data_IF_938242105377
#
_entry.id   IF_938242105377
#
_cell.length_a   1.000
_cell.length_b   1.000
_cell.length_c   1.000
_cell.angle_alpha   90.00
_cell.angle_beta   90.00
_cell.angle_gamma   90.00
#
_symmetry.space_group_name_H-M   'P 1'
#
loop_
_entity.id
_entity.type
_entity.pdbx_description
1 polymer ?
#
# COMPACT_ATOMS: atom_id res chain seq x y z
N UNK A 1 111.72 -25.90 35.85
CA UNK A 1 110.70 -25.09 35.36
C UNK A 1 110.79 -24.34 34.10
N UNK A 2 110.63 -25.30 32.42
CA UNK A 2 110.57 -24.76 31.52
C UNK A 2 109.74 -23.24 31.18
N UNK A 3 110.21 -22.36 31.56
CA UNK A 3 109.45 -21.13 30.57
C UNK A 3 109.24 -21.19 29.47
N UNK A 4 107.85 -22.01 29.01
CA UNK A 4 107.87 -21.77 27.49
C UNK A 4 107.61 -20.69 26.85
N UNK A 5 108.30 -19.65 26.38
CA UNK A 5 107.92 -18.81 25.67
C UNK A 5 107.45 -18.49 24.51
N UNK A 6 106.42 -17.95 24.91
CA UNK A 6 105.16 -17.20 23.74
C UNK A 6 105.89 -16.79 22.29
N UNK A 7 105.79 -17.60 21.60
CA UNK A 7 106.35 -17.43 19.94
C UNK A 7 106.05 -15.88 19.88
N UNK A 8 105.97 -14.94 19.35
CA UNK A 8 105.76 -13.55 18.78
C UNK A 8 104.30 -14.05 17.89
N UNK A 9 104.55 -15.15 17.09
CA UNK A 9 103.50 -15.44 15.81
C UNK A 9 102.01 -15.84 16.70
N UNK A 10 102.09 -15.97 17.93
CA UNK A 10 100.87 -16.69 18.69
C UNK A 10 100.23 -15.04 19.20
N UNK A 11 101.25 -14.48 19.43
CA UNK A 11 100.58 -12.60 20.15
C UNK A 11 99.37 -12.40 18.63
N UNK A 12 100.19 -12.19 17.53
CA UNK A 12 99.66 -11.71 16.19
C UNK A 12 98.79 -12.51 15.90
N UNK A 13 98.37 -13.63 16.22
CA UNK A 13 97.40 -14.47 15.82
C UNK A 13 96.53 -14.42 16.61
N UNK A 14 96.21 -13.57 18.16
CA UNK A 14 95.05 -13.69 19.00
C UNK A 14 94.36 -11.98 18.84
N UNK A 15 95.56 -11.41 18.14
CA UNK A 15 94.91 -9.28 17.91
C UNK A 15 94.44 -9.81 17.00
N UNK A 16 94.40 -10.54 15.84
CA UNK A 16 93.72 -10.63 14.71
C UNK A 16 92.26 -11.07 14.91
N UNK A 17 92.57 -12.30 15.95
CA UNK A 17 90.90 -12.79 16.02
C UNK A 17 90.16 -11.84 17.05
N UNK A 18 91.12 -10.76 17.78
CA UNK A 18 90.47 -9.88 18.65
C UNK A 18 89.71 -9.10 17.74
N UNK A 19 90.05 -8.40 17.06
CA UNK A 19 89.69 -7.43 15.72
C UNK A 19 88.76 -7.93 15.02
N UNK A 20 88.72 -9.11 14.68
CA UNK A 20 87.57 -9.85 13.99
C UNK A 20 86.29 -9.96 14.66
N UNK A 21 86.45 -10.41 15.89
CA UNK A 21 85.68 -10.18 17.35
C UNK A 21 84.63 -8.87 17.44
N UNK A 22 85.58 -7.87 17.42
CA UNK A 22 85.00 -6.51 17.53
C UNK A 22 84.34 -6.69 16.29
N UNK A 23 84.98 -6.37 14.89
CA UNK A 23 83.74 -5.90 13.91
C UNK A 23 82.94 -7.11 13.81
N UNK A 24 82.36 -8.07 14.40
CA UNK A 24 81.49 -9.13 14.28
C UNK A 24 80.29 -8.77 15.73
N UNK A 25 80.83 -8.20 16.80
CA UNK A 25 79.69 -6.94 17.41
C UNK A 25 79.52 -6.36 17.11
N UNK A 26 80.39 -5.51 16.22
CA UNK A 26 79.92 -3.95 15.55
C UNK A 26 78.70 -4.06 14.53
N UNK A 27 79.06 -5.20 13.98
CA UNK A 27 77.76 -5.47 12.87
C UNK A 27 76.42 -6.69 13.97
N UNK A 28 76.79 -6.93 14.54
CA UNK A 28 75.40 -7.22 15.20
C UNK A 28 74.56 -5.71 15.88
N UNK A 29 75.46 -5.23 16.71
CA UNK A 29 74.62 -4.02 16.99
C UNK A 29 74.15 -3.21 16.07
N UNK A 30 74.70 -3.09 14.85
CA UNK A 30 74.52 -2.25 13.79
C UNK A 30 73.01 -3.38 13.03
N UNK A 31 72.78 -4.33 13.04
CA UNK A 31 71.50 -5.33 12.99
C UNK A 31 70.68 -5.14 14.03
N UNK A 32 71.01 -4.94 15.24
CA UNK A 32 69.75 -4.81 16.08
C UNK A 32 69.45 -3.27 16.04
N UNK A 33 69.87 -2.59 15.79
CA UNK A 33 69.05 -1.25 15.76
C UNK A 33 68.41 -1.35 14.47
N UNK A 34 68.66 -1.91 13.13
CA UNK A 34 68.23 -2.09 12.18
C UNK A 34 66.82 -2.51 12.56
N UNK A 35 66.86 -3.48 12.98
CA UNK A 35 66.04 -4.61 13.37
C UNK A 35 64.77 -3.45 14.45
N UNK A 36 65.26 -2.72 14.92
CA UNK A 36 64.42 -2.12 16.28
C UNK A 36 64.43 -1.03 15.72
N UNK A 37 64.42 -0.25 14.47
CA UNK A 37 64.12 0.95 13.56
C UNK A 37 63.07 0.46 12.84
N UNK A 38 63.04 -1.25 12.15
CA UNK A 38 62.21 -1.60 11.29
C UNK A 38 60.75 -1.96 11.95
N UNK A 39 60.87 -2.44 13.18
CA UNK A 39 59.52 -2.90 14.02
C UNK A 39 59.07 -1.25 14.65
N UNK A 40 59.53 -0.11 14.60
CA UNK A 40 58.80 1.16 15.01
C UNK A 40 58.26 1.24 13.93
N UNK A 41 58.94 1.25 12.47
CA UNK A 41 58.33 1.68 11.63
C UNK A 41 56.67 0.45 11.14
N UNK A 42 56.95 -0.53 11.21
CA UNK A 42 56.02 -1.39 11.20
C UNK A 42 54.66 -1.49 12.47
N UNK A 43 54.87 -1.41 13.24
CA UNK A 43 54.09 -0.34 14.58
C UNK A 43 53.61 0.53 14.24
N UNK A 44 54.30 1.61 13.76
CA UNK A 44 53.74 3.22 13.17
C UNK A 44 52.56 2.66 12.05
N UNK A 45 53.08 1.82 11.03
CA UNK A 45 52.36 1.19 10.20
C UNK A 45 50.54 0.72 10.20
N UNK A 46 51.27 -0.20 11.33
CA UNK A 46 49.40 -1.05 12.01
C UNK A 46 49.22 0.37 12.60
N UNK A 47 49.64 0.93 13.31
CA UNK A 47 48.64 1.95 14.07
C UNK A 47 47.61 3.09 13.19
N UNK A 48 48.31 3.11 12.03
CA UNK A 48 47.90 4.36 10.88
C UNK A 48 46.66 3.26 10.00
N UNK A 49 47.26 1.78 10.06
CA UNK A 49 46.34 1.29 9.36
C UNK A 49 45.07 0.95 10.20
N UNK A 50 44.69 0.99 11.37
CA UNK A 50 43.92 0.93 12.05
C UNK A 50 43.20 1.84 12.84
N UNK A 51 43.72 3.10 12.63
CA UNK A 51 43.03 4.70 12.41
C UNK A 51 42.17 4.58 11.11
N UNK A 52 42.58 4.17 9.98
CA UNK A 52 41.55 4.56 8.69
C UNK A 52 40.68 3.13 8.90
N UNK A 53 40.67 2.34 9.04
CA UNK A 53 39.52 1.38 9.61
C UNK A 53 38.74 2.15 10.24
N UNK A 54 39.40 2.70 11.77
CA UNK A 54 38.11 3.24 12.48
C UNK A 54 37.50 4.55 11.70
N UNK A 55 38.33 5.18 11.06
CA UNK A 55 37.53 6.21 10.20
C UNK A 55 36.52 6.09 9.55
N UNK A 56 36.63 4.87 8.56
CA UNK A 56 35.63 4.15 6.87
C UNK A 56 34.57 3.47 8.54
N UNK A 57 34.81 3.24 9.40
CA UNK A 57 33.59 2.46 10.24
C UNK A 57 32.76 3.77 10.91
N UNK A 58 33.52 4.67 11.35
CA UNK A 58 32.23 5.96 12.04
C UNK A 58 31.58 6.66 10.44
N UNK A 59 32.22 6.66 9.76
CA UNK A 59 31.71 7.00 8.07
C UNK A 59 30.55 5.97 7.99
N UNK A 60 30.68 4.88 7.88
CA UNK A 60 29.69 4.06 7.57
C UNK A 60 28.29 4.01 8.72
N UNK A 61 28.86 4.37 9.57
CA UNK A 61 27.52 3.92 10.80
C UNK A 61 26.84 5.18 11.01
N UNK A 62 27.40 5.92 10.80
CA UNK A 62 26.70 7.68 10.52
C UNK A 62 25.88 7.76 9.81
N UNK A 63 26.36 7.19 8.35
CA UNK A 63 25.54 7.35 6.62
C UNK A 63 24.05 5.98 7.52
N UNK A 64 24.15 4.92 8.15
CA UNK A 64 23.49 4.25 8.52
C UNK A 64 22.48 4.64 9.00
N UNK A 65 23.09 5.46 10.92
CA UNK A 65 21.84 5.90 10.97
C UNK A 65 21.15 6.78 10.39
N UNK A 66 21.31 7.54 9.68
CA UNK A 66 20.60 8.78 8.63
C UNK A 66 19.83 8.31 8.06
N UNK A 67 20.35 7.00 6.94
CA UNK A 67 19.39 6.09 6.43
C UNK A 67 18.29 5.77 7.54
N UNK A 68 18.73 5.34 8.37
CA UNK A 68 17.59 4.96 9.09
C UNK A 68 16.37 5.63 10.09
N UNK A 69 17.06 6.70 9.93
CA UNK A 69 16.00 8.35 10.52
C UNK A 69 15.53 8.09 9.05
N UNK A 70 15.70 8.41 8.21
CA UNK A 70 14.92 9.18 7.02
C UNK A 70 13.81 7.74 6.72
N UNK A 71 14.36 6.04 6.69
CA UNK A 71 13.32 5.71 6.43
C UNK A 71 11.52 5.69 7.49
N UNK A 72 12.11 5.85 9.21
CA UNK A 72 11.64 6.06 9.82
C UNK A 72 10.87 6.97 9.54
N UNK A 73 11.42 8.50 9.22
CA UNK A 73 10.41 9.67 8.81
C UNK A 73 9.50 8.99 7.57
N UNK A 74 9.79 8.38 7.20
CA UNK A 74 8.76 7.93 5.44
C UNK A 74 7.53 7.15 6.36
N UNK A 75 8.00 6.50 7.18
CA UNK A 75 7.31 5.43 7.75
C UNK A 75 6.23 6.21 8.91
N UNK A 76 6.89 7.09 9.71
CA UNK A 76 5.85 8.07 10.23
C UNK A 76 5.02 9.12 9.99
N UNK A 77 5.80 9.61 8.50
CA UNK A 77 4.47 10.86 7.40
C UNK A 77 3.96 9.86 6.63
N UNK A 78 3.73 8.94 6.53
CA UNK A 78 2.85 7.58 5.96
C UNK A 78 1.69 7.57 6.88
N UNK A 79 0.25 8.12 6.30
CA UNK A 79 -1.03 7.87 6.55
C UNK A 79 -1.28 9.10 7.50
N UNK A 80 -1.01 9.94 7.21
CA UNK A 80 -2.36 11.09 7.70
C UNK A 80 -3.35 11.19 7.11
N UNK A 81 -4.32 10.32 6.94
CA UNK A 81 -5.54 9.83 6.63
C UNK A 81 -6.51 11.02 6.85
N UNK A 82 -7.06 11.75 6.14
CA UNK A 82 -7.82 12.43 6.16
C UNK A 82 -9.20 12.28 5.49
N UNK A 83 -9.57 11.57 7.08
CA UNK A 83 -11.28 11.12 6.31
C UNK A 83 -12.10 12.46 6.64
N UNK A 84 -13.19 12.79 5.10
CA UNK A 84 -13.75 13.97 5.08
C UNK A 84 -15.05 13.04 4.79
N UNK A 85 -15.88 13.14 6.00
CA UNK A 85 -17.17 12.54 5.67
C UNK A 85 -17.83 13.71 4.97
N UNK A 86 -18.74 13.54 3.90
CA UNK A 86 -19.78 14.32 3.23
C UNK A 86 -20.82 13.48 3.42
N UNK A 87 -22.11 14.18 4.03
CA UNK A 87 -23.32 13.41 4.06
C UNK A 87 -24.06 13.72 2.63
N UNK A 88 -24.36 12.23 1.82
CA UNK A 88 -24.81 12.20 1.18
C UNK A 88 -26.09 11.71 1.51
N UNK A 89 -27.43 12.08 0.75
CA UNK A 89 -28.90 11.44 0.66
C UNK A 89 -29.26 10.49 -0.39
N UNK A 90 -30.15 9.82 -0.88
CA UNK A 90 -31.12 9.39 -1.51
C UNK A 90 -31.82 10.57 -1.91
N UNK A 91 -31.73 11.33 -3.70
CA UNK A 91 -32.99 12.05 -4.43
C UNK A 91 -33.31 11.68 -5.34
N UNK A 92 -32.86 11.13 -6.34
CA UNK A 92 -33.61 11.09 -7.51
C UNK A 92 -33.86 9.44 -8.17
N UNK A 93 -35.27 9.16 -7.94
CA UNK A 93 -35.81 8.11 -8.95
C UNK A 93 -35.88 8.32 -10.02
N UNK A 94 -34.62 7.57 -11.29
CA UNK A 94 -34.78 7.59 -12.15
C UNK A 94 -35.88 7.31 -13.50
N UNK A 95 -36.29 8.86 -13.83
CA UNK A 95 -37.39 8.60 -14.89
C UNK A 95 -37.46 7.81 -15.94
N UNK A 96 -36.54 6.91 -16.43
CA UNK A 96 -36.14 5.86 -17.50
C UNK A 96 -36.88 4.97 -16.64
N UNK A 97 -36.94 4.42 -15.62
CA UNK A 97 -37.70 3.06 -14.63
C UNK A 97 -38.99 3.17 -14.04
N UNK A 98 -40.01 3.70 -14.40
CA UNK A 98 -41.33 4.45 -14.35
C UNK A 98 -42.05 3.33 -13.56
N UNK A 99 -42.75 3.48 -13.06
CA UNK A 99 -43.47 1.94 -12.23
C UNK A 99 -44.86 2.04 -13.11
N UNK A 100 -45.42 3.14 -13.60
CA UNK A 100 -46.08 2.65 -14.99
C UNK A 100 -46.09 4.17 -15.80
N UNK A 101 -47.46 3.87 -16.80
CA UNK A 101 -47.27 5.13 -17.94
C UNK A 101 -47.98 6.55 -16.98
N UNK A 102 -48.52 6.48 -16.06
CA UNK A 102 -48.99 7.61 -14.97
C UNK A 102 -47.50 8.07 -14.23
N UNK A 103 -46.67 7.31 -13.90
CA UNK A 103 -45.66 7.45 -13.24
C UNK A 103 -46.09 8.15 -11.63
N UNK A 104 -46.65 7.08 -11.10
CA UNK A 104 -47.60 7.72 -9.96
C UNK A 104 -45.89 7.47 -8.79
N UNK A 105 -45.08 6.66 -8.99
CA UNK A 105 -43.90 7.12 -8.29
C UNK A 105 -42.66 8.08 -8.77
N UNK A 106 -42.08 8.55 -8.52
CA UNK A 106 -40.84 9.83 -9.18
C UNK A 106 -40.65 10.61 -8.13
N UNK A 107 -39.13 11.23 -8.26
CA UNK A 107 -39.11 12.61 -7.68
C UNK A 107 -39.45 13.15 -7.09
N UNK A 108 -40.84 13.87 -7.48
CA UNK A 108 -41.35 14.60 -6.71
C UNK A 108 -42.63 13.95 -5.55
N UNK A 109 -42.63 12.79 -5.79
CA UNK A 109 -44.22 12.13 -5.47
C UNK A 109 -42.76 10.60 -4.81
N UNK A 110 -42.21 10.45 -4.27
CA UNK A 110 -41.18 10.01 -3.29
C UNK A 110 -42.08 8.79 -2.92
N UNK A 111 -43.36 8.50 -2.11
CA UNK A 111 -44.03 7.83 -1.37
C UNK A 111 -45.12 7.64 -2.47
N UNK A 112 -45.78 6.37 -1.99
CA UNK A 112 -47.19 6.07 -3.00
C UNK A 112 -47.43 4.55 -3.08
N UNK A 113 -48.28 4.31 -3.70
CA UNK A 113 -48.25 3.38 -4.64
C UNK A 113 -48.53 3.57 -6.20
N UNK A 114 -48.30 2.36 -6.70
CA UNK A 114 -48.38 2.22 -8.28
C UNK A 114 -50.16 1.55 -8.58
N UNK A 115 -50.78 2.45 -9.53
CA UNK A 115 -52.05 2.68 -9.39
C UNK A 115 -52.32 1.25 -10.49
N UNK A 116 -51.28 1.33 -11.03
CA UNK A 116 -51.64 -0.23 -11.74
C UNK A 116 -50.86 -1.36 -11.17
N UNK A 117 -50.39 -1.57 -10.03
CA UNK A 117 -50.48 -2.41 -9.08
C UNK A 117 -48.62 -3.13 -9.95
N UNK A 118 -47.50 -2.61 -10.17
CA UNK A 118 -46.28 -3.04 -11.06
C UNK A 118 -45.57 -2.70 -9.41
N UNK A 119 -44.69 -3.47 -9.47
CA UNK A 119 -43.26 -2.83 -8.43
C UNK A 119 -43.21 -1.75 -8.76
N UNK A 120 -42.25 -0.82 -7.51
CA UNK A 120 -41.84 0.32 -7.11
C UNK A 120 -41.39 0.58 -5.98
N UNK A 121 -40.40 1.57 -6.45
CA UNK A 121 -39.29 2.12 -5.08
C UNK A 121 -39.90 3.73 -4.39
N UNK A 122 -40.15 3.05 -3.14
CA UNK A 122 -40.48 4.77 -2.21
C UNK A 122 -39.23 4.79 -1.46
N UNK A 123 -38.71 6.09 -1.73
CA UNK A 123 -37.79 7.10 -1.00
C UNK A 123 -38.41 7.41 0.12
N UNK A 124 -38.61 7.01 1.74
CA UNK A 124 -38.89 6.98 2.59
C UNK A 124 -38.71 7.69 3.24
N UNK A 125 -37.13 7.90 3.64
CA UNK A 125 -36.39 9.44 4.20
C UNK A 125 -35.28 9.53 3.25
N UNK A 126 -34.57 10.37 3.62
CA UNK A 126 -32.88 10.73 3.06
C UNK A 126 -31.70 9.71 3.05
N UNK A 127 -32.11 8.43 3.77
CA UNK A 127 -31.20 7.39 4.24
C UNK A 127 -31.67 6.04 3.76
N UNK A 128 -33.14 5.65 3.60
CA UNK A 128 -33.88 4.87 3.45
C UNK A 128 -35.10 4.86 2.25
N UNK A 129 -34.47 3.41 1.53
CA UNK A 129 -34.93 3.10 0.43
C UNK A 129 -35.87 2.03 0.57
N UNK A 130 -37.23 1.89 0.09
CA UNK A 130 -38.01 0.45 -0.27
C UNK A 130 -38.48 -0.30 -1.08
N UNK A 131 -38.35 -1.35 -1.97
CA UNK A 131 -39.05 -1.80 -2.90
C UNK A 131 -40.08 -2.53 -2.31
N UNK A 132 -41.10 -2.09 -3.13
CA UNK A 132 -42.39 -2.58 -3.16
C UNK A 132 -42.80 -3.59 -4.44
N UNK A 133 -42.82 -4.90 -3.91
CA UNK A 133 -43.47 -5.66 -5.25
C UNK A 133 -44.66 -5.89 -5.68
N UNK A 134 -44.63 -6.05 -7.19
CA UNK A 134 -46.36 -5.82 -7.88
C UNK A 134 -47.16 -6.36 -6.96
N UNK A 135 -48.63 -6.25 -7.36
CA UNK A 135 -49.32 -6.79 -6.81
C UNK A 135 -49.79 -8.42 -7.74
N UNK A 136 -49.98 -9.02 -6.94
CA UNK A 136 -50.04 -10.33 -7.87
C UNK A 136 -51.40 -10.29 -8.76
N UNK A 137 -51.53 -10.86 -10.10
CA UNK A 137 -52.51 -11.01 -10.80
C UNK A 137 -52.73 -9.44 -11.32
N UNK A 138 -52.25 -8.47 -11.11
CA UNK A 138 -52.66 -6.95 -11.51
C UNK A 138 -51.39 -6.52 -12.40
N UNK A 139 -49.77 -6.50 -11.74
CA UNK A 139 -48.39 -5.94 -12.45
C UNK A 139 -47.85 -6.72 -12.25
N UNK A 140 -46.40 -6.51 -12.60
CA UNK A 140 -45.34 -6.74 -13.12
C UNK A 140 -44.07 -5.99 -11.98
N UNK A 141 -43.26 -6.79 -11.36
CA UNK A 141 -42.01 -6.25 -10.95
C UNK A 141 -41.17 -5.48 -11.95
N UNK A 142 -41.12 -4.72 -11.69
CA UNK A 142 -39.78 -4.03 -12.64
C UNK A 142 -38.77 -3.22 -12.23
N UNK A 143 -37.50 -2.95 -13.06
CA UNK A 143 -36.59 -2.18 -12.27
C UNK A 143 -36.72 -0.95 -11.73
N UNK A 144 -35.79 -0.58 -10.45
CA UNK A 144 -36.05 1.10 -10.55
C UNK A 144 -34.83 1.30 -9.91
N UNK A 145 -34.25 2.72 -10.17
CA UNK A 145 -33.15 3.30 -10.10
C UNK A 145 -33.07 4.11 -9.17
N UNK A 146 -32.59 4.80 -8.29
CA UNK A 146 -32.26 5.18 -7.35
C UNK A 146 -30.83 6.12 -7.41
N UNK A 147 -30.79 7.01 -7.20
CA UNK A 147 -29.23 7.83 -7.35
C UNK A 147 -29.60 8.83 -6.12
N UNK A 148 -28.10 8.95 -5.91
CA UNK A 148 -27.47 9.92 -4.81
C UNK A 148 -28.12 11.38 -4.78
N UNK A 149 -28.38 12.16 -4.17
CA UNK A 149 -28.23 13.70 -4.10
C UNK A 149 -26.72 14.39 -4.90
N UNK A 150 -25.73 13.87 -4.41
CA UNK A 150 -24.24 14.55 -4.71
C UNK A 150 -23.60 14.06 -5.46
N UNK A 151 -23.30 13.97 -7.01
CA UNK A 151 -21.54 13.32 -7.21
C UNK A 151 -20.67 13.68 -6.53
N UNK A 152 -19.63 12.44 -7.12
CA UNK A 152 -18.60 12.31 -6.37
C UNK A 152 -17.71 13.42 -7.60
N UNK A 153 -17.21 14.29 -7.31
CA UNK A 153 -16.27 15.51 -7.91
C UNK A 153 -14.76 14.48 -7.37
N UNK A 154 -14.07 14.40 -8.94
CA UNK A 154 -12.87 14.02 -8.74
C UNK A 154 -12.23 15.41 -7.95
N UNK A 155 -11.09 15.33 -6.90
CA UNK A 155 -10.53 16.50 -6.30
C UNK A 155 -9.58 17.20 -7.59
N UNK A 156 -9.19 18.74 -7.56
CA UNK A 156 -8.59 18.89 -8.21
C UNK A 156 -6.97 19.38 -7.39
N UNK A 157 -5.93 18.64 -7.85
CA UNK A 157 -4.33 18.58 -7.10
C UNK A 157 -4.44 17.90 -6.15
N UNK A 158 -4.81 16.76 -6.15
CA UNK A 158 -4.64 15.53 -5.23
C UNK A 158 -2.73 15.25 -5.12
N UNK A 159 -1.92 15.41 -4.00
CA UNK A 159 -0.73 14.77 -4.21
C UNK A 159 -0.60 13.25 -3.52
N UNK A 160 -1.84 12.87 -2.69
CA UNK A 160 -2.05 11.74 -1.87
C UNK A 160 -3.57 10.95 -2.52
N UNK A 161 -3.60 9.48 -2.51
CA UNK A 161 -4.43 9.14 -2.86
C UNK A 161 -5.87 9.42 -1.96
N UNK A 162 -7.28 9.28 -3.39
CA UNK A 162 -8.37 9.85 -2.93
C UNK A 162 -9.28 8.63 -2.71
N UNK A 163 -10.26 8.41 -2.00
CA UNK A 163 -11.01 7.52 -1.74
C UNK A 163 -12.57 8.07 -1.71
N UNK A 164 -13.17 7.81 -2.76
CA UNK A 164 -14.77 7.85 -2.22
C UNK A 164 -15.41 6.27 -2.17
N UNK A 165 -16.05 6.83 -1.12
CA UNK A 165 -16.78 4.94 -0.50
C UNK A 165 -18.18 5.56 -0.13
N UNK A 166 -19.33 4.29 -0.19
CA UNK A 166 -20.44 4.49 0.08
C UNK A 166 -21.17 2.83 0.60
N UNK A 167 -21.83 3.17 1.47
CA UNK A 167 -22.39 1.40 1.66
C UNK A 167 -24.15 1.74 1.59
N UNK A 168 -24.26 0.59 1.72
CA UNK A 168 -25.92 0.29 1.08
C UNK A 168 -26.16 -1.25 2.02
N UNK A 169 -26.75 -0.94 3.39
CA UNK A 169 -27.03 -1.59 4.14
C UNK A 169 -28.33 -2.85 3.42
N UNK A 170 -28.51 -3.99 2.85
CA UNK A 170 -30.04 -4.36 2.70
C UNK A 170 -30.52 -5.30 3.90
N UNK A 171 -31.81 -5.04 4.15
CA UNK A 171 -32.98 -5.84 4.83
C UNK A 171 -33.97 -6.18 3.77
N UNK A 172 -34.04 -7.63 4.20
CA UNK A 172 -35.00 -8.56 3.25
C UNK A 172 -36.36 -8.84 4.21
N UNK A 173 -37.58 -8.33 3.76
CA UNK A 173 -38.75 -8.49 4.85
C UNK A 173 -39.45 -9.66 4.33
N UNK A 174 -39.34 -10.59 2.96
CA UNK A 174 -39.96 -11.69 2.90
C UNK A 174 -39.11 -12.79 2.76
N UNK A 175 -38.87 -14.37 2.93
CA UNK A 175 -38.23 -15.28 2.09
C UNK A 175 -37.66 -15.14 0.84
N UNK A 176 -36.67 -15.09 0.71
CA UNK A 176 -35.46 -15.20 -0.33
C UNK A 176 -35.98 -15.95 -1.41
N UNK A 177 -37.28 -15.61 -2.47
CA UNK A 177 -37.63 -16.44 -3.45
C UNK A 177 -35.89 -16.50 -4.36
N UNK A 178 -35.02 -17.42 -4.36
CA UNK A 178 -33.91 -17.28 -4.78
C UNK A 178 -33.98 -16.77 -6.04
N UNK A 179 -35.05 -16.34 -7.38
CA UNK A 179 -35.14 -16.26 -8.98
C UNK A 179 -35.55 -14.58 -8.86
N UNK A 180 -35.90 -13.85 -8.10
CA UNK A 180 -36.57 -12.81 -8.36
C UNK A 180 -35.94 -11.61 -7.40
N UNK A 181 -35.24 -11.53 -6.72
CA UNK A 181 -34.24 -11.02 -5.71
C UNK A 181 -33.36 -10.31 -6.63
N UNK A 182 -33.16 -8.63 -6.85
CA UNK A 182 -32.02 -8.06 -7.85
C UNK A 182 -31.81 -7.00 -7.63
N UNK A 183 -30.13 -7.00 -6.71
CA UNK A 183 -29.66 -5.61 -5.98
C UNK A 183 -28.96 -5.51 -7.01
N UNK A 184 -28.49 -4.14 -7.94
CA UNK A 184 -27.21 -3.42 -8.72
C UNK A 184 -26.95 -2.58 -7.47
N UNK A 185 -25.82 -2.33 -7.31
CA UNK A 185 -24.98 -1.33 -6.57
C UNK A 185 -23.48 -0.76 -7.12
N UNK A 186 -23.23 0.51 -7.37
CA UNK A 186 -22.08 0.96 -8.27
C UNK A 186 -22.12 2.51 -8.57
N UNK A 187 -20.97 2.78 -9.53
CA UNK A 187 -21.20 4.04 -10.19
C UNK A 187 -21.08 4.35 -11.46
N UNK A 188 -21.65 5.89 -12.06
CA UNK A 188 -22.44 6.23 -13.03
C UNK A 188 -21.53 7.43 -13.71
N UNK A 189 -21.05 7.47 -14.95
CA UNK A 189 -20.35 8.61 -15.46
C UNK A 189 -21.67 9.23 -16.07
N UNK A 190 -20.84 10.73 -16.23
CA UNK A 190 -21.61 11.50 -17.30
C UNK A 190 -21.95 11.20 -18.66
N UNK A 191 -21.37 10.22 -18.96
CA UNK A 191 -22.06 9.42 -20.30
C UNK A 191 -22.56 8.23 -20.03
N UNK A 192 -23.26 7.70 -18.64
CA UNK A 192 -24.50 6.59 -18.73
C UNK A 192 -23.62 5.50 -18.40
N UNK A 193 -21.90 5.48 -18.65
CA UNK A 193 -21.62 4.09 -18.42
C UNK A 193 -21.31 3.82 -16.97
N UNK A 194 -21.41 2.92 -16.63
CA UNK A 194 -21.28 2.60 -14.95
C UNK A 194 -20.58 1.16 -14.71
N UNK A 195 -19.85 1.11 -13.48
CA UNK A 195 -19.61 -0.09 -12.61
C UNK A 195 -20.35 -0.29 -11.81
N UNK A 196 -20.52 -2.04 -11.93
CA UNK A 196 -21.86 -1.97 -11.05
C UNK A 196 -21.88 -3.62 -10.48
N UNK A 197 -21.71 -3.82 -9.72
CA UNK A 197 -21.85 -5.55 -9.06
C UNK A 197 -23.24 -5.54 -8.56
N UNK A 198 -23.55 -6.53 -9.29
CA UNK A 198 -25.22 -7.39 -9.85
C UNK A 198 -25.03 -8.52 -8.93
N UNK A 199 -25.87 -8.75 -7.40
CA UNK A 199 -25.69 -9.87 -6.50
C UNK A 199 -26.09 -10.68 -6.75
N UNK A 200 -27.14 -10.78 -7.57
CA UNK A 200 -27.97 -12.02 -7.90
C UNK A 200 -26.83 -13.04 -9.01
N UNK A 201 -26.26 -11.92 -9.83
CA UNK A 201 -25.00 -13.07 -10.51
C UNK A 201 -23.84 -13.32 -9.87
N UNK A 202 -23.68 -12.33 -8.87
CA UNK A 202 -22.40 -12.85 -7.89
C UNK A 202 -21.31 -12.73 -9.32
N UNK A 203 -21.35 -10.87 -9.75
CA UNK A 203 -20.64 -10.38 -10.92
C UNK A 203 -20.77 -8.63 -11.19
N UNK A 204 -19.51 -8.42 -11.32
CA UNK A 204 -19.02 -7.01 -11.20
C UNK A 204 -18.95 -6.68 -12.92
N UNK A 205 -19.85 -5.74 -13.60
CA UNK A 205 -19.66 -5.54 -14.50
C UNK A 205 -19.34 -3.81 -15.06
N UNK A 206 -17.72 -3.59 -15.83
CA UNK A 206 -18.01 -2.87 -16.06
C UNK A 206 -17.94 -1.47 -17.41
N UNK A 207 -17.52 -0.55 -17.83
CA UNK A 207 -18.08 0.87 -18.29
C UNK A 207 -18.34 -0.35 -20.05
N UNK A 208 -17.64 -1.03 -20.39
CA UNK A 208 -17.92 -1.45 -21.39
C UNK A 208 -18.84 -2.89 -21.29
N UNK A 209 -19.46 -3.29 -20.64
CA UNK A 209 -20.37 -4.40 -20.04
C UNK A 209 -19.77 -6.07 -20.04
N UNK A 210 -18.50 -5.72 -19.63
CA UNK A 210 -17.61 -6.92 -19.58
C UNK A 210 -17.48 -7.77 -18.08
N UNK A 211 -18.12 -8.58 -17.88
CA UNK A 211 -18.62 -9.34 -16.86
C UNK A 211 -17.21 -10.08 -16.38
N UNK A 212 -17.09 -9.78 -14.68
CA UNK A 212 -16.43 -10.42 -13.89
C UNK A 212 -17.20 -10.86 -12.44
N UNK A 213 -16.62 -12.43 -13.02
CA UNK A 213 -17.21 -13.20 -11.20
C UNK A 213 -16.67 -13.34 -10.40
N UNK A 214 -17.39 -13.46 -9.40
CA UNK A 214 -16.38 -13.44 -7.98
C UNK A 214 -16.79 -15.02 -7.50
N UNK A 215 -15.96 -15.34 -7.08
CA UNK A 215 -16.12 -16.77 -6.88
C UNK A 215 -16.76 -17.14 -5.75
N UNK A 216 -16.92 -16.07 -5.15
CA UNK A 216 -17.02 -16.56 -3.44
C UNK A 216 -18.30 -15.54 -3.00
N UNK A 217 -19.70 -16.13 -2.90
CA UNK A 217 -20.56 -14.98 -2.31
C UNK A 217 -21.82 -15.26 -2.51
N UNK A 218 -22.39 -15.00 -1.26
CA UNK A 218 -23.62 -15.23 -0.64
C UNK A 218 -24.48 -14.10 -0.51
N UNK A 219 -25.85 -13.93 -0.70
CA UNK A 219 -26.37 -12.61 -0.24
C UNK A 219 -27.17 -12.95 0.75
N UNK A 220 -27.23 -12.31 2.11
CA UNK A 220 -27.61 -12.60 3.04
C UNK A 220 -28.78 -11.62 3.91
N UNK A 221 -29.53 -11.49 4.32
CA UNK A 221 -30.33 -10.46 5.04
C UNK A 221 -29.49 -9.57 6.02
N UNK A 222 -29.66 -8.48 6.14
CA UNK A 222 -28.44 -7.77 6.86
C UNK A 222 -27.20 -7.39 6.63
N UNK A 223 -26.80 -8.25 4.64
CA UNK A 223 -25.67 -7.72 4.46
C UNK A 223 -25.30 -6.06 4.10
N UNK A 224 -24.02 -5.51 4.45
CA UNK A 224 -23.71 -4.43 3.96
C UNK A 224 -22.77 -4.27 3.02
N UNK A 225 -23.49 -3.79 1.63
CA UNK A 225 -22.49 -3.84 0.50
C UNK A 225 -21.52 -2.33 0.23
N UNK A 226 -20.35 -2.17 -0.01
CA UNK A 226 -19.88 -1.29 -0.25
C UNK A 226 -19.59 -0.76 -1.91
N UNK A 227 -19.28 -0.19 -2.25
CA UNK A 227 -18.04 0.54 -3.35
C UNK A 227 -17.48 1.56 -3.08
N UNK A 228 -16.52 1.60 -3.74
CA UNK A 228 -15.28 2.99 -3.70
C UNK A 228 -14.82 3.18 -4.58
N UNK A 229 -14.13 4.11 -5.15
CA UNK A 229 -13.91 4.80 -5.98
C UNK A 229 -12.64 5.34 -5.78
N UNK A 230 -11.01 4.70 -6.13
CA UNK A 230 -9.95 5.73 -5.59
C UNK A 230 -9.45 6.19 -6.85
N UNK A 231 -8.62 6.93 -6.49
CA UNK A 231 -8.00 7.79 -7.32
C UNK A 231 -6.40 8.16 -6.87
N UNK A 232 -6.19 7.63 -7.63
CA UNK A 232 -3.82 7.81 -6.92
C UNK A 232 -3.48 9.03 -7.13
N UNK A 233 -2.28 9.60 -6.61
CA UNK A 233 -1.77 10.77 -6.52
C UNK A 233 -1.50 11.58 -8.43
N UNK A 234 -1.39 12.21 -8.43
CA UNK A 234 -2.22 12.74 -9.83
C UNK A 234 -0.60 13.41 -9.97
N UNK A 235 0.73 13.86 -9.24
CA UNK A 235 2.35 14.44 -9.70
C UNK A 235 2.81 13.27 -9.21
N UNK A 236 2.66 12.02 -9.27
CA UNK A 236 3.48 10.97 -8.84
C UNK A 236 3.59 10.18 -10.48
N UNK A 237 5.33 10.03 -11.00
CA UNK A 237 5.34 9.25 -12.18
C UNK A 237 4.65 7.53 -12.00
N UNK A 238 4.15 7.45 -11.76
CA UNK A 238 3.24 6.08 -11.18
C UNK A 238 2.07 5.92 -12.40
N UNK A 239 2.00 4.57 -13.34
CA UNK A 239 1.18 4.68 -14.35
C UNK A 239 -0.02 3.66 -13.48
N UNK A 240 -0.53 4.40 -12.76
CA UNK A 240 -2.10 3.60 -11.66
C UNK A 240 -2.69 4.51 -12.10
N UNK A 241 -4.12 3.35 -12.91
CA UNK A 241 -5.37 4.58 -13.08
C UNK A 241 -6.23 4.11 -11.97
N UNK A 242 -7.17 5.13 -11.66
CA UNK A 242 -8.63 4.86 -10.74
C UNK A 242 -8.77 3.75 -11.25
N UNK A 243 -9.22 3.20 -9.96
CA UNK A 243 -9.76 1.72 -9.65
C UNK A 243 -10.85 1.58 -9.01
N UNK A 244 -11.74 0.71 -9.33
CA UNK A 244 -13.03 0.96 -8.22
C UNK A 244 -13.22 -0.63 -7.65
N UNK A 245 -13.84 -0.96 -6.05
CA UNK A 245 -14.03 -2.10 -5.39
C UNK A 245 -15.23 -2.09 -4.86
N UNK A 246 -15.69 -3.41 -4.80
CA UNK A 246 -16.95 -3.34 -3.60
C UNK A 246 -16.43 -4.12 -2.63
N UNK A 247 -17.30 -4.06 -1.77
CA UNK A 247 -16.96 -4.74 -0.23
C UNK A 247 -18.49 -5.59 -0.13
N UNK A 248 -18.50 -6.33 0.68
CA UNK A 248 -19.43 -7.12 1.10
C UNK A 248 -18.98 -7.03 2.78
N UNK A 249 -19.81 -6.86 4.19
CA UNK A 249 -19.96 -6.48 5.49
C UNK A 249 -18.03 -5.95 6.02
N UNK A 250 -17.95 -4.75 5.36
CA UNK A 250 -16.75 -4.27 5.36
C UNK A 250 -15.02 -5.16 4.44
N UNK A 251 -15.58 -6.27 3.81
CA UNK A 251 -14.43 -7.12 3.41
C UNK A 251 -14.73 -7.30 2.06
N UNK A 252 -13.34 -7.09 1.04
CA UNK A 252 -13.24 -6.42 0.13
C UNK A 252 -13.20 -7.64 -0.90
N UNK A 253 -13.96 -7.85 -1.95
CA UNK A 253 -14.99 -8.48 -2.74
C UNK A 253 -14.37 -8.63 -3.76
N UNK A 254 -13.88 -8.09 -4.31
CA UNK A 254 -13.02 -8.02 -5.85
C UNK A 254 -12.49 -6.26 -5.88
N UNK A 255 -11.65 -6.10 -7.25
CA UNK A 255 -11.24 -4.81 -7.65
C UNK A 255 -11.28 -4.89 -9.12
N UNK A 256 -12.08 -3.89 -9.78
CA UNK A 256 -11.59 -3.66 -11.18
C UNK A 256 -11.23 -2.70 -12.12
N UNK A 257 -10.69 -2.79 -12.75
CA UNK A 257 -9.31 -1.44 -13.37
C UNK A 257 -9.85 -1.23 -14.74
#
# INVERSE_FOLDING_TARGET
>A
MAEEGLSNSDLESKLNQSNYLIKLQNNFIELQTKFLEEKEKNFNLEKKILENELKEMREKNQKLESDLKLEKLNNVNCKLVKLVEIKNKWKYISDDYKCCKNKCINTNNQTGNCIEGNGFVNLISDEYIRYYNCVEGKGEDIEAIVRAENSFKKPQNCFNYSLFYFEVKCKMERELNNYLNWMVIGVVNNTNKCFKFIAKKCAIKNEKDEEFKISKFSWNDNDVFGCGLVYPPINKITDEFPYIFFTQNGKLMDVVL
#
